data_IF_714512667599
#
_entry.id   IF_714512667599
#
_cell.length_a   1.000
_cell.length_b   1.000
_cell.length_c   1.000
_cell.angle_alpha   90.00
_cell.angle_beta   90.00
_cell.angle_gamma   90.00
#
_symmetry.space_group_name_H-M   'P 1'
#
loop_
_entity.id
_entity.type
_entity.pdbx_description
1 polymer ?
#
# COMPACT_ATOMS: atom_id res chain seq x y z
N UNK A 1 15.68 -26.60 -116.19
CA UNK A 1 14.03 -25.95 -115.52
C UNK A 1 14.28 -25.23 -114.66
N UNK A 2 14.00 -23.79 -114.35
CA UNK A 2 13.35 -22.67 -113.55
C UNK A 2 14.35 -22.69 -112.07
N UNK A 3 14.91 -21.58 -112.01
CA UNK A 3 14.61 -20.01 -111.27
C UNK A 3 13.87 -20.36 -109.89
N UNK A 4 14.76 -19.22 -109.24
CA UNK A 4 14.59 -18.60 -108.09
C UNK A 4 14.49 -18.70 -106.21
N UNK A 5 15.52 -17.64 -105.67
CA UNK A 5 15.40 -16.63 -105.23
C UNK A 5 14.79 -16.62 -103.65
N UNK A 6 14.83 -15.87 -102.85
CA UNK A 6 14.89 -15.23 -101.28
C UNK A 6 15.51 -16.51 -99.95
N UNK A 7 15.82 -15.47 -98.90
CA UNK A 7 15.98 -14.09 -98.78
C UNK A 7 16.31 -13.86 -96.95
N UNK A 8 16.90 -12.82 -97.01
CA UNK A 8 18.27 -12.28 -95.74
C UNK A 8 17.08 -12.05 -95.04
N UNK A 9 16.92 -12.11 -93.09
CA UNK A 9 16.03 -11.72 -92.16
C UNK A 9 16.30 -11.60 -91.19
N UNK A 10 17.08 -10.46 -90.37
CA UNK A 10 17.35 -9.81 -89.18
C UNK A 10 17.76 -10.65 -87.61
N UNK A 11 18.51 -11.04 -87.30
CA UNK A 11 19.04 -9.94 -85.51
C UNK A 11 19.91 -9.71 -84.93
N UNK A 12 20.10 -8.33 -84.66
CA UNK A 12 21.17 -7.62 -83.98
C UNK A 12 21.11 -8.02 -82.59
N UNK A 13 22.09 -8.35 -81.62
CA UNK A 13 22.32 -7.92 -81.10
C UNK A 13 23.62 -7.43 -80.10
N UNK A 14 23.26 -5.65 -79.36
CA UNK A 14 24.11 -5.19 -78.92
C UNK A 14 24.47 -5.66 -77.78
N UNK A 15 25.90 -5.80 -77.50
CA UNK A 15 26.39 -6.10 -76.03
C UNK A 15 27.05 -4.24 -75.49
N UNK A 16 25.94 -4.24 -74.68
CA UNK A 16 26.80 -3.16 -74.29
C UNK A 16 27.42 -3.54 -72.77
N UNK A 17 28.43 -3.56 -72.75
CA UNK A 17 29.48 -3.50 -71.17
C UNK A 17 28.85 -2.78 -70.42
N UNK A 18 28.43 -2.81 -69.30
CA UNK A 18 28.43 -1.85 -68.24
C UNK A 18 29.73 -2.13 -67.19
N UNK A 19 30.78 -1.60 -67.04
CA UNK A 19 31.75 -1.50 -66.37
C UNK A 19 31.20 -1.22 -64.86
N UNK A 20 31.42 -1.73 -63.60
CA UNK A 20 31.01 -2.32 -62.35
C UNK A 20 30.67 -1.03 -61.52
N UNK A 21 30.02 -0.40 -61.21
CA UNK A 21 30.11 1.21 -60.55
C UNK A 21 31.10 1.23 -59.30
N UNK A 22 32.07 1.56 -59.41
CA UNK A 22 33.40 1.79 -58.56
C UNK A 22 32.72 2.98 -57.30
N UNK A 23 32.31 2.35 -56.32
CA UNK A 23 32.12 2.13 -55.16
C UNK A 23 33.19 3.01 -54.58
N UNK A 24 32.68 4.44 -54.16
CA UNK A 24 34.05 5.46 -54.24
C UNK A 24 33.87 5.37 -52.28
N UNK A 25 35.53 5.16 -51.82
CA UNK A 25 35.69 4.96 -50.37
C UNK A 25 35.45 5.65 -50.04
N UNK A 26 35.08 7.31 -49.95
CA UNK A 26 34.93 8.48 -49.55
C UNK A 26 33.03 8.39 -49.11
N UNK A 27 32.18 7.54 -49.73
CA UNK A 27 30.62 7.25 -48.97
C UNK A 27 30.65 6.13 -47.91
N UNK A 28 31.28 5.13 -47.87
CA UNK A 28 31.82 4.37 -46.99
C UNK A 28 32.46 5.22 -45.49
N UNK A 29 33.17 6.39 -45.33
CA UNK A 29 34.02 6.51 -44.73
C UNK A 29 33.01 7.80 -43.90
N UNK A 30 31.94 8.73 -45.00
CA UNK A 30 31.28 9.59 -44.58
C UNK A 30 30.03 8.62 -43.94
N UNK A 31 29.25 6.99 -43.97
CA UNK A 31 28.63 6.63 -43.06
C UNK A 31 29.43 5.96 -42.09
N UNK A 32 30.37 5.77 -41.51
CA UNK A 32 31.20 5.22 -40.82
C UNK A 32 31.87 6.35 -39.80
N UNK A 33 31.65 7.51 -40.42
CA UNK A 33 31.65 8.75 -39.60
C UNK A 33 30.48 8.84 -38.83
N UNK A 34 29.45 8.69 -39.67
CA UNK A 34 27.55 9.67 -38.84
C UNK A 34 27.55 8.43 -38.17
N UNK A 35 27.67 6.91 -37.90
CA UNK A 35 27.83 5.99 -37.46
C UNK A 35 28.67 6.18 -36.04
N UNK A 36 30.12 6.27 -35.99
CA UNK A 36 30.70 6.65 -35.07
C UNK A 36 30.28 8.03 -34.02
N UNK A 37 29.90 8.62 -35.05
CA UNK A 37 29.01 10.05 -34.32
C UNK A 37 27.81 9.87 -33.68
N UNK A 38 27.05 8.99 -34.35
CA UNK A 38 25.73 8.49 -33.84
C UNK A 38 25.53 7.83 -32.49
N UNK A 39 26.73 7.38 -32.39
CA UNK A 39 27.13 6.23 -31.45
C UNK A 39 27.95 6.81 -29.86
N UNK A 40 28.65 7.86 -30.36
CA UNK A 40 29.21 8.63 -29.51
C UNK A 40 28.09 9.45 -28.76
N UNK A 41 27.19 10.37 -29.98
CA UNK A 41 26.09 10.74 -29.12
C UNK A 41 25.01 9.82 -28.37
N UNK A 42 25.02 8.30 -28.81
CA UNK A 42 24.32 7.86 -27.84
C UNK A 42 25.18 7.79 -26.37
N UNK A 43 25.90 7.30 -26.33
CA UNK A 43 27.41 7.11 -24.96
C UNK A 43 26.99 7.96 -24.45
N UNK A 44 26.82 9.25 -24.97
CA UNK A 44 26.64 10.43 -24.25
C UNK A 44 25.31 10.74 -23.46
N UNK A 45 24.18 10.48 -24.12
CA UNK A 45 22.45 10.51 -23.51
C UNK A 45 22.35 9.30 -22.57
N UNK A 46 23.74 8.22 -22.13
CA UNK A 46 23.60 7.18 -21.15
C UNK A 46 23.93 7.65 -19.83
N UNK A 47 22.74 8.62 -19.17
CA UNK A 47 22.89 8.92 -18.11
C UNK A 47 22.76 7.63 -17.30
N UNK A 48 23.37 7.94 -15.59
CA UNK A 48 23.00 7.33 -14.61
C UNK A 48 21.11 6.73 -14.52
N UNK A 49 20.56 8.30 -14.97
CA UNK A 49 19.36 7.97 -14.84
C UNK A 49 18.54 6.95 -15.87
N UNK A 50 19.13 6.74 -16.41
CA UNK A 50 18.54 6.01 -18.36
C UNK A 50 18.41 4.85 -17.68
N UNK A 51 20.44 4.07 -17.25
CA UNK A 51 20.71 2.96 -17.05
C UNK A 51 19.70 2.84 -15.86
N UNK A 52 19.29 3.15 -14.75
CA UNK A 52 18.32 3.08 -13.45
C UNK A 52 16.77 2.99 -14.26
N UNK A 53 16.74 3.58 -14.61
CA UNK A 53 14.91 3.29 -15.68
C UNK A 53 15.06 1.95 -16.39
N UNK A 54 16.14 1.76 -17.58
CA UNK A 54 16.33 0.55 -18.00
C UNK A 54 16.85 -0.86 -17.26
N UNK A 55 17.02 -0.24 -16.27
CA UNK A 55 17.11 -1.99 -15.53
C UNK A 55 15.95 -2.56 -14.88
N UNK A 56 15.18 -0.62 -14.40
CA UNK A 56 13.89 -1.44 -13.29
C UNK A 56 12.38 -1.16 -14.39
N UNK A 57 12.34 -1.16 -15.41
CA UNK A 57 11.11 -0.71 -16.36
C UNK A 57 10.44 -2.46 -16.63
N UNK A 58 11.71 -3.33 -16.67
CA UNK A 58 11.06 -4.59 -17.12
C UNK A 58 10.56 -5.37 -16.23
N UNK A 59 10.03 -4.83 -14.41
CA UNK A 59 10.16 -5.29 -13.93
C UNK A 59 8.27 -4.92 -13.59
N UNK A 60 8.18 -3.56 -14.13
CA UNK A 60 7.17 -2.43 -13.64
C UNK A 60 5.57 -3.16 -14.52
N UNK A 61 4.63 -3.27 -14.30
CA UNK A 61 3.64 -3.89 -14.67
C UNK A 61 2.03 -2.27 -14.56
N UNK A 62 1.54 -2.68 -15.19
CA UNK A 62 0.05 -2.19 -15.46
C UNK A 62 -0.77 -3.14 -14.23
N UNK A 63 -1.54 -2.41 -13.80
CA UNK A 63 -2.82 -3.05 -12.86
C UNK A 63 -4.02 -2.42 -13.67
N UNK A 64 -5.33 -3.56 -14.17
CA UNK A 64 -6.31 -2.75 -14.58
C UNK A 64 -6.95 -3.84 -13.59
N UNK A 65 -8.00 -2.75 -12.68
CA UNK A 65 -9.30 -3.27 -11.79
C UNK A 65 -10.50 -3.19 -13.10
N UNK A 66 -11.34 -4.30 -12.12
CA UNK A 66 -12.99 -4.15 -12.69
C UNK A 66 -13.36 -4.11 -11.46
N UNK A 67 -14.36 -3.10 -11.03
CA UNK A 67 -15.24 -2.97 -10.12
C UNK A 67 -16.83 -2.80 -10.33
N UNK A 68 -18.06 -3.10 -9.89
CA UNK A 68 -19.05 -3.32 -9.83
C UNK A 68 -19.46 -2.13 -8.85
N UNK A 69 -20.36 -1.09 -8.95
CA UNK A 69 -20.50 0.26 -8.38
C UNK A 69 -22.24 0.24 -8.48
N UNK A 70 -22.58 -0.07 -7.38
CA UNK A 70 -24.29 0.22 -7.00
C UNK A 70 -24.17 1.76 -7.47
N UNK A 71 -25.03 1.95 -8.55
CA UNK A 71 -25.40 3.53 -8.41
C UNK A 71 -26.86 3.80 -7.50
N UNK A 72 -26.36 4.49 -5.91
CA UNK A 72 -27.61 5.10 -5.65
C UNK A 72 -27.82 6.61 -5.91
N UNK A 73 -29.32 6.54 -6.48
CA UNK A 73 -29.40 7.69 -7.73
C UNK A 73 -29.12 8.90 -6.49
N UNK A 74 -28.29 10.30 -7.37
CA UNK A 74 -27.96 11.03 -6.58
C UNK A 74 -28.68 12.30 -6.67
N UNK A 75 -29.92 12.27 -7.65
CA UNK A 75 -30.63 13.26 -8.11
C UNK A 75 -32.06 12.87 -8.25
N UNK A 76 -33.61 13.68 -7.48
CA UNK A 76 -34.81 13.06 -8.24
C UNK A 76 -35.19 12.77 -9.79
N UNK A 77 -34.05 12.93 -10.60
CA UNK A 77 -34.07 12.87 -12.16
C UNK A 77 -33.58 11.56 -12.68
N UNK A 78 -32.82 10.93 -11.62
CA UNK A 78 -32.29 9.72 -12.10
C UNK A 78 -32.81 8.70 -11.48
N UNK A 79 -33.47 8.84 -10.65
CA UNK A 79 -34.89 8.23 -10.40
C UNK A 79 -35.69 7.33 -11.00
N UNK A 80 -36.34 8.54 -12.19
CA UNK A 80 -36.74 7.99 -13.40
C UNK A 80 -36.31 6.95 -14.50
N UNK A 81 -34.62 7.16 -14.94
CA UNK A 81 -34.14 6.51 -15.56
C UNK A 81 -33.00 5.43 -15.55
N UNK A 82 -32.80 5.39 -14.17
CA UNK A 82 -32.04 4.07 -13.85
C UNK A 82 -32.90 3.31 -12.87
N UNK A 83 -33.06 2.05 -13.71
CA UNK A 83 -33.63 0.58 -12.54
C UNK A 83 -32.57 0.77 -11.46
N UNK A 84 -33.15 0.07 -10.75
CA UNK A 84 -33.19 0.11 -8.85
C UNK A 84 -32.34 -0.99 -9.15
N UNK A 85 -31.26 -0.80 -8.61
CA UNK A 85 -30.03 -1.88 -8.42
C UNK A 85 -29.18 -1.77 -9.95
N UNK A 86 -28.91 -0.94 -10.64
CA UNK A 86 -28.13 -1.02 -11.39
C UNK A 86 -26.77 -0.69 -11.34
N UNK A 87 -25.83 -1.77 -11.46
CA UNK A 87 -24.19 -2.05 -11.37
C UNK A 87 -23.43 -1.19 -12.38
N UNK A 88 -23.22 -0.50 -12.56
CA UNK A 88 -21.94 -0.01 -13.21
C UNK A 88 -20.77 -0.97 -13.35
N UNK A 89 -20.24 -0.85 -14.06
CA UNK A 89 -18.48 -1.58 -14.59
C UNK A 89 -17.62 -0.08 -14.26
N UNK A 90 -16.69 -0.18 -13.20
CA UNK A 90 -16.37 1.10 -13.19
C UNK A 90 -14.68 0.09 -13.66
N UNK A 91 -13.34 0.75 -14.48
CA UNK A 91 -12.08 0.49 -14.59
C UNK A 91 -11.16 1.46 -13.80
N UNK A 92 -10.36 0.68 -12.90
CA UNK A 92 -9.64 1.71 -12.38
C UNK A 92 -8.22 1.08 -13.05
N UNK A 93 -7.28 2.41 -13.42
CA UNK A 93 -5.82 1.94 -13.67
C UNK A 93 -5.06 2.18 -12.72
N UNK A 94 -3.90 1.70 -12.26
CA UNK A 94 -2.67 1.88 -11.67
C UNK A 94 -0.99 1.14 -12.14
N UNK A 95 -0.33 1.48 -11.31
CA UNK A 95 1.36 0.39 -11.58
C UNK A 95 1.59 -0.68 -10.17
N UNK A 96 2.28 -1.66 -10.98
CA UNK A 96 2.68 -2.22 -9.59
C UNK A 96 4.23 -2.44 -9.92
N UNK A 97 5.09 -3.45 -9.65
CA UNK A 97 6.09 -3.87 -9.50
C UNK A 97 6.32 -5.28 -9.19
N UNK A 98 7.24 -6.20 -9.64
CA UNK A 98 7.40 -7.38 -9.37
C UNK A 98 9.02 -7.73 -8.56
N UNK A 99 8.30 -7.84 -7.29
CA UNK A 99 9.48 -7.92 -5.97
C UNK A 99 9.44 -9.40 -6.14
N UNK A 100 9.48 -10.40 -6.13
CA UNK A 100 9.79 -11.65 -6.59
C UNK A 100 9.71 -12.26 -8.34
N UNK A 101 10.90 -13.24 -8.52
CA UNK A 101 10.92 -14.16 -9.76
C UNK A 101 9.09 -15.14 -9.49
N UNK A 102 8.48 -15.34 -8.58
CA UNK A 102 7.83 -16.73 -8.27
C UNK A 102 6.52 -15.82 -9.08
N UNK A 103 6.23 -14.24 -8.83
CA UNK A 103 5.74 -13.12 -9.40
C UNK A 103 4.44 -12.93 -8.84
N UNK A 104 5.38 -12.37 -7.33
CA UNK A 104 4.53 -11.38 -6.51
C UNK A 104 4.77 -10.01 -6.76
N UNK A 105 3.93 -9.22 -6.63
CA UNK A 105 3.99 -7.84 -7.07
C UNK A 105 3.18 -6.74 -5.71
N UNK A 106 4.62 -5.93 -5.79
CA UNK A 106 3.46 -4.88 -4.84
C UNK A 106 2.83 -3.62 -5.46
N UNK A 107 1.64 -3.14 -5.24
CA UNK A 107 1.33 -2.14 -5.13
C UNK A 107 0.52 -1.30 -4.27
N UNK A 108 -0.06 -0.40 -4.33
CA UNK A 108 -1.35 0.25 -2.97
C UNK A 108 -2.37 -0.15 -3.45
N UNK A 109 -2.81 0.55 -2.08
CA UNK A 109 -4.06 -0.33 -1.29
C UNK A 109 -5.17 0.25 -2.56
N UNK A 110 -5.39 1.45 -2.24
CA UNK A 110 -5.90 2.29 -3.39
C UNK A 110 -6.53 1.91 -4.62
N UNK A 111 -5.09 1.45 -5.32
CA UNK A 111 -5.19 0.85 -6.45
C UNK A 111 -6.51 -0.62 -7.10
N UNK A 112 -6.35 -1.22 -5.72
CA UNK A 112 -7.31 -2.26 -5.64
C UNK A 112 -8.17 -2.36 -4.93
N UNK A 113 -8.74 -1.55 -4.09
CA UNK A 113 -10.02 -1.29 -3.31
C UNK A 113 -10.83 -1.51 -4.02
N UNK A 114 -11.89 -2.67 -3.66
CA UNK A 114 -13.28 -3.14 -4.28
C UNK A 114 -12.80 -3.91 -5.78
N UNK A 115 -12.11 -4.43 -6.10
CA UNK A 115 -11.72 -4.63 -7.32
C UNK A 115 -12.57 -6.62 -7.06
N UNK A 116 -13.07 -6.52 -8.27
CA UNK A 116 -13.99 -7.73 -8.48
C UNK A 116 -13.05 -9.02 -8.97
N UNK A 117 -12.33 -8.31 -9.92
CA UNK A 117 -11.13 -8.94 -11.01
C UNK A 117 -10.01 -7.65 -11.05
N UNK A 118 -8.33 -8.23 -10.83
CA UNK A 118 -7.96 -7.72 -11.22
C UNK A 118 -6.86 -8.21 -12.78
N UNK A 119 -6.65 -7.75 -13.35
CA UNK A 119 -5.77 -8.05 -14.44
C UNK A 119 -4.21 -7.29 -14.58
N UNK A 120 -3.28 -8.19 -14.51
CA UNK A 120 -1.81 -7.18 -14.78
C UNK A 120 -1.64 -7.76 -15.86
N UNK A 121 -1.11 -6.45 -16.62
CA UNK A 121 -0.12 -6.70 -17.73
C UNK A 121 1.33 -6.07 -17.57
N UNK A 122 2.01 -7.00 -18.27
CA UNK A 122 3.89 -7.01 -18.38
C UNK A 122 4.13 -6.14 -19.17
N UNK A 123 5.57 -5.37 -19.28
CA UNK A 123 6.05 -4.68 -20.05
C UNK A 123 6.11 -5.10 -21.38
N UNK A 124 6.27 -6.35 -21.89
CA UNK A 124 6.45 -7.17 -22.87
C UNK A 124 4.94 -7.47 -23.51
N UNK A 125 3.51 -6.95 -23.14
CA UNK A 125 2.44 -6.86 -23.49
C UNK A 125 1.93 -8.28 -22.79
N UNK A 126 1.87 -9.03 -21.87
CA UNK A 126 1.47 -10.20 -21.66
C UNK A 126 0.36 -9.73 -20.58
N UNK A 127 -0.89 -10.71 -20.33
CA UNK A 127 -1.73 -10.64 -19.47
C UNK A 127 -1.80 -11.28 -18.70
N UNK A 128 -2.18 -11.38 -17.49
CA UNK A 128 -2.54 -12.16 -16.39
C UNK A 128 -3.56 -12.13 -15.63
N UNK A 129 -4.55 -12.82 -15.08
CA UNK A 129 -5.28 -12.67 -13.43
C UNK A 129 -4.43 -12.85 -12.70
N UNK A 130 -4.47 -11.59 -12.03
CA UNK A 130 -3.99 -11.32 -10.94
C UNK A 130 -4.68 -11.90 -9.15
N UNK A 131 -3.98 -13.31 -8.16
CA UNK A 131 -4.98 -12.94 -7.38
C UNK A 131 -4.32 -11.89 -6.05
N UNK A 132 -5.19 -11.59 -5.56
CA UNK A 132 -5.51 -10.90 -4.18
C UNK A 132 -4.61 -11.67 -2.71
N UNK A 133 -3.50 -11.65 -2.99
CA UNK A 133 -2.80 -11.87 -1.18
C UNK A 133 -3.38 -11.67 -0.03
N UNK A 134 -3.57 -10.19 0.12
CA UNK A 134 -3.53 -9.20 1.55
C UNK A 134 -3.66 -7.66 0.74
N UNK A 135 -4.67 -7.50 1.33
CA UNK A 135 -4.10 -5.45 1.32
C UNK A 135 -4.07 -5.28 2.86
N UNK A 136 -3.77 -3.54 3.02
CA UNK A 136 -3.74 -2.93 4.19
C UNK A 136 -4.12 -1.47 3.61
N UNK A 137 -4.91 -1.52 3.94
CA UNK A 137 -5.28 0.31 4.05
C UNK A 137 -4.66 1.30 4.74
N UNK A 138 -4.20 0.91 5.73
CA UNK A 138 -3.26 2.26 6.61
C UNK A 138 -2.07 2.56 6.01
N UNK A 139 -1.45 1.33 5.38
CA UNK A 139 -0.29 1.44 4.80
C UNK A 139 0.19 2.11 3.35
N UNK A 140 -1.73 1.67 2.84
CA UNK A 140 -1.71 2.11 1.47
C UNK A 140 -0.84 0.92 0.66
N UNK A 141 -0.86 -0.22 1.35
CA UNK A 141 -0.05 -1.18 0.14
C UNK A 141 -0.57 -2.61 0.12
N UNK A 142 -0.76 -2.93 -1.24
CA UNK A 142 -1.23 -4.33 -1.26
C UNK A 142 -0.35 -5.43 -1.67
N UNK A 143 -0.70 -6.75 -2.22
CA UNK A 143 0.28 -7.73 -2.65
C UNK A 143 -0.77 -8.56 -3.42
N UNK A 144 -0.17 -9.03 -4.97
CA UNK A 144 -1.05 -9.64 -5.63
C UNK A 144 0.29 -10.72 -6.12
N UNK A 145 -0.30 -11.80 -6.63
CA UNK A 145 0.10 -13.16 -7.51
C UNK A 145 -0.40 -13.37 -8.82
N UNK A 146 0.75 -13.04 -9.65
CA UNK A 146 0.48 -13.60 -11.12
C UNK A 146 1.01 -15.14 -11.15
N UNK A 147 0.43 -16.04 -12.01
CA UNK A 147 0.95 -17.70 -12.25
C UNK A 147 1.51 -17.21 -13.68
N UNK A 148 2.77 -17.40 -13.49
CA UNK A 148 3.77 -17.32 -14.90
C UNK A 148 5.19 -17.39 -14.35
N UNK A 149 5.92 -17.63 -15.59
CA UNK A 149 7.48 -18.14 -15.56
C UNK A 149 8.24 -16.47 -16.11
N UNK A 150 9.76 -16.68 -15.85
CA UNK A 150 10.41 -16.02 -15.94
C UNK A 150 10.37 -14.32 -15.87
N UNK A 151 9.75 -14.30 -14.96
CA UNK A 151 9.02 -12.55 -14.66
C UNK A 151 10.47 -12.13 -14.09
N UNK A 152 10.58 -10.62 -15.06
CA UNK A 152 11.51 -9.51 -14.52
C UNK A 152 11.24 -9.60 -13.10
N UNK A 153 12.55 -9.05 -11.91
CA UNK A 153 12.41 -8.46 -11.12
C UNK A 153 12.77 -7.56 -10.80
N UNK A 154 12.19 -6.28 -9.70
CA UNK A 154 13.10 -5.20 -9.51
C UNK A 154 14.18 -5.10 -8.25
N UNK A 155 15.15 -4.39 -8.61
CA UNK A 155 15.75 -4.55 -7.92
C UNK A 155 15.76 -3.78 -6.24
N UNK A 156 15.90 -4.14 -5.14
CA UNK A 156 15.10 -3.55 -4.31
C UNK A 156 16.74 -3.08 -3.52
N UNK A 157 16.37 -2.11 -2.97
CA UNK A 157 17.16 -0.79 -2.30
C UNK A 157 16.95 -0.57 -1.29
N UNK A 158 17.44 0.67 -0.24
CA UNK A 158 17.51 0.95 0.88
C UNK A 158 16.89 2.67 0.89
N UNK A 159 16.12 2.44 1.42
CA UNK A 159 15.41 3.86 2.04
C UNK A 159 15.78 5.01 3.14
N UNK A 160 16.49 4.21 4.06
CA UNK A 160 17.09 4.42 5.29
C UNK A 160 18.52 5.40 5.49
N UNK A 161 18.81 5.38 4.23
CA UNK A 161 20.04 6.47 3.67
C UNK A 161 20.13 7.12 2.94
N UNK A 162 18.65 7.83 2.29
CA UNK A 162 18.24 8.86 1.17
C UNK A 162 18.82 9.82 1.81
N UNK A 163 19.81 10.63 0.73
CA UNK A 163 20.32 11.82 1.29
C UNK A 163 19.52 12.62 0.05
N UNK A 164 19.05 13.95 0.93
CA UNK A 164 18.35 15.14 0.17
C UNK A 164 19.16 15.62 -1.30
N UNK A 165 18.50 15.74 -2.36
CA UNK A 165 19.03 15.95 -3.35
C UNK A 165 19.53 14.81 -4.38
N UNK A 166 19.47 13.98 -3.50
CA UNK A 166 19.41 12.32 -4.09
C UNK A 166 19.09 12.23 -5.82
N UNK A 167 19.24 11.75 -6.58
CA UNK A 167 18.57 11.77 -7.93
C UNK A 167 17.81 10.44 -7.99
N UNK A 168 16.38 10.73 -8.15
CA UNK A 168 15.21 9.36 -7.77
C UNK A 168 14.47 9.40 -9.42
N UNK A 169 13.77 8.36 -9.89
CA UNK A 169 13.03 8.17 -10.91
C UNK A 169 11.50 7.21 -10.36
N UNK A 170 10.90 8.04 -10.72
CA UNK A 170 9.03 7.55 -10.40
C UNK A 170 8.96 6.80 -11.67
N UNK A 171 8.64 5.23 -11.81
CA UNK A 171 8.09 4.23 -13.03
C UNK A 171 7.07 4.27 -12.77
N UNK A 172 5.77 4.23 -13.66
CA UNK A 172 4.61 3.87 -14.05
C UNK A 172 4.40 3.27 -14.89
N UNK A 173 3.31 2.08 -15.12
CA UNK A 173 2.52 1.92 -16.74
C UNK A 173 1.24 1.36 -16.44
N UNK A 174 0.53 2.99 -16.41
CA UNK A 174 -0.83 3.17 -16.00
C UNK A 174 -1.77 2.42 -16.83
N UNK A 175 -1.40 2.91 -18.49
CA UNK A 175 -1.93 3.10 -19.22
C UNK A 175 -1.74 2.08 -20.80
N UNK A 176 -1.01 0.48 -20.16
CA UNK A 176 -0.32 -0.55 -20.79
C UNK A 176 -0.73 -0.83 -22.16
N UNK A 177 -1.77 -0.97 -22.56
CA UNK A 177 -2.66 -0.88 -24.00
C UNK A 177 -3.08 0.14 -24.13
N UNK A 178 -3.57 1.19 -23.55
CA UNK A 178 -4.17 2.32 -24.28
C UNK A 178 -3.44 3.22 -24.68
N UNK A 179 -2.00 3.32 -24.69
CA UNK A 179 -1.16 4.03 -25.62
C UNK A 179 -0.33 3.08 -26.75
N UNK A 180 -1.08 2.13 -26.73
CA UNK A 180 -0.78 0.94 -28.10
C UNK A 180 0.79 0.57 -27.97
N UNK A 181 1.76 0.59 -26.96
CA UNK A 181 2.42 0.40 -26.13
C UNK A 181 2.58 0.09 -24.73
N UNK A 182 3.02 -1.00 -24.51
CA UNK A 182 3.19 -1.05 -22.93
C UNK A 182 4.45 -1.02 -22.18
N UNK A 183 5.31 0.13 -22.26
CA UNK A 183 6.33 0.97 -21.99
C UNK A 183 5.81 1.59 -20.97
N UNK A 184 6.24 1.63 -19.80
CA UNK A 184 6.28 2.44 -18.39
C UNK A 184 7.07 3.48 -18.81
N UNK A 185 5.85 4.55 -18.19
CA UNK A 185 6.74 6.19 -18.19
C UNK A 185 7.34 6.63 -17.13
N UNK A 186 8.65 7.22 -17.49
CA UNK A 186 9.39 7.66 -16.01
C UNK A 186 9.21 8.94 -15.82
N UNK A 187 9.17 9.61 -14.51
CA UNK A 187 9.65 10.99 -14.64
C UNK A 187 10.63 11.20 -13.35
N UNK A 188 11.49 12.13 -13.22
CA UNK A 188 12.91 11.93 -12.70
C UNK A 188 12.74 13.42 -12.19
N UNK A 189 13.48 13.14 -10.91
CA UNK A 189 13.56 14.10 -9.80
C UNK A 189 14.50 13.87 -8.98
N UNK A 190 14.39 14.85 -7.40
CA UNK A 190 15.56 14.12 -6.33
C UNK A 190 14.23 14.14 -5.09
N UNK A 191 15.36 13.51 -4.31
CA UNK A 191 14.79 13.22 -2.38
C UNK A 191 14.94 14.57 -2.03
N UNK A 192 13.22 15.14 -2.43
CA UNK A 192 13.17 16.59 -1.48
C UNK A 192 13.40 16.28 0.06
N UNK A 193 12.79 15.46 0.76
CA UNK A 193 12.72 14.95 2.19
C UNK A 193 12.74 14.03 2.26
N UNK A 194 12.99 13.40 3.67
CA UNK A 194 12.61 12.08 4.35
C UNK A 194 12.02 12.60 5.33
N UNK A 195 11.31 11.03 6.12
CA UNK A 195 10.62 11.48 7.02
C UNK A 195 9.20 12.23 7.58
N UNK A 196 8.51 12.36 5.97
CA UNK A 196 7.62 13.06 5.98
C UNK A 196 6.19 12.91 6.77
N UNK A 197 5.55 13.48 7.40
CA UNK A 197 3.99 13.35 8.10
C UNK A 197 3.47 14.04 7.35
N UNK A 198 2.42 13.30 6.45
CA UNK A 198 1.21 14.46 5.99
C UNK A 198 -0.11 14.25 6.83
N UNK A 199 -0.29 14.88 7.39
CA UNK A 199 -1.80 15.18 8.12
C UNK A 199 -3.40 14.76 6.80
N UNK A 200 -3.97 14.15 6.93
CA UNK A 200 -5.15 14.80 6.57
C UNK A 200 -5.84 15.91 6.48
N UNK A 201 -5.34 16.03 5.29
CA UNK A 201 -6.64 17.32 5.47
C UNK A 201 -7.89 17.55 4.21
N UNK A 202 -9.15 18.22 4.62
CA UNK A 202 -10.31 17.75 3.25
C UNK A 202 -10.34 16.48 3.30
N UNK A 203 -10.56 16.09 2.36
CA UNK A 203 -11.54 14.85 1.66
C UNK A 203 -10.49 13.47 1.23
N UNK A 204 -9.13 14.19 1.74
CA UNK A 204 -8.03 12.55 1.69
C UNK A 204 -8.15 11.60 2.86
N UNK A 205 -8.59 10.40 3.00
CA UNK A 205 -8.76 9.51 4.30
C UNK A 205 -6.92 9.47 4.36
N UNK A 206 -6.68 9.06 5.20
CA UNK A 206 -5.28 8.79 5.80
C UNK A 206 -4.26 9.69 6.34
N UNK A 207 -3.43 8.70 7.22
CA UNK A 207 -2.45 9.20 7.92
C UNK A 207 -0.97 9.38 6.92
N UNK A 208 -0.31 9.40 6.28
CA UNK A 208 0.52 9.07 5.90
C UNK A 208 1.86 9.71 6.55
N UNK A 209 2.83 8.92 7.22
CA UNK A 209 3.79 9.04 8.33
C UNK A 209 5.14 8.67 7.50
N UNK A 210 6.12 9.11 8.29
CA UNK A 210 7.44 8.61 7.47
C UNK A 210 7.41 8.90 6.19
N UNK A 211 6.70 9.56 5.20
CA UNK A 211 7.08 9.08 3.66
C UNK A 211 8.20 9.82 3.05
N UNK A 212 8.58 9.71 1.92
CA UNK A 212 9.39 10.07 1.13
C UNK A 212 9.16 10.67 -0.05
N UNK A 213 9.54 12.53 0.11
CA UNK A 213 8.92 13.22 -0.84
C UNK A 213 10.31 13.38 -1.80
N UNK A 214 9.25 13.62 -2.87
CA UNK A 214 10.30 13.67 -4.41
C UNK A 214 9.38 15.11 -4.91
N UNK A 215 10.42 16.01 -6.15
CA UNK A 215 9.96 16.19 -7.09
C UNK A 215 9.45 15.20 -8.27
N UNK A 216 9.78 14.77 -8.24
CA UNK A 216 9.53 13.44 -9.69
C UNK A 216 8.06 13.83 -9.69
N UNK A 217 7.19 14.07 -10.91
CA UNK A 217 6.00 14.30 -11.03
C UNK A 217 5.65 12.92 -10.54
N UNK A 218 4.29 12.66 -9.68
CA UNK A 218 3.43 11.41 -9.01
C UNK A 218 2.42 12.33 -10.02
N UNK A 219 1.67 11.55 -10.63
CA UNK A 219 0.25 11.57 -11.14
C UNK A 219 -0.36 10.32 -11.54
N UNK A 220 -1.88 10.53 -11.15
CA UNK A 220 -2.87 9.01 -11.23
C UNK A 220 -2.27 8.37 -12.84
N UNK A 221 -1.79 7.20 -11.65
CA UNK A 221 -1.20 6.08 -13.01
C UNK A 221 -0.16 5.41 -12.46
N UNK A 222 0.96 6.27 -12.11
CA UNK A 222 2.25 5.91 -11.35
C UNK A 222 2.36 5.79 -9.93
N UNK A 223 1.11 5.49 -9.01
CA UNK A 223 0.69 5.11 -8.18
C UNK A 223 0.73 3.56 -8.32
N UNK A 224 1.33 2.60 -7.02
CA UNK A 224 1.86 1.85 -7.03
C UNK A 224 2.76 1.08 -7.71
N UNK A 225 3.67 2.15 -8.33
CA UNK A 225 4.83 1.92 -9.30
C UNK A 225 6.26 2.13 -8.10
N UNK A 226 7.28 1.76 -8.88
CA UNK A 226 8.39 2.01 -8.00
C UNK A 226 9.05 3.91 -7.81
N UNK A 227 9.47 3.59 -6.95
CA UNK A 227 10.48 5.20 -6.71
C UNK A 227 11.63 4.45 -6.63
N UNK A 228 12.57 4.78 -7.29
CA UNK A 228 14.23 4.17 -7.44
C UNK A 228 15.48 5.23 -7.58
N UNK A 229 16.24 5.00 -6.89
CA UNK A 229 17.25 5.40 -6.88
C UNK A 229 18.31 5.65 -8.46
N UNK A 230 19.32 6.54 -8.43
CA UNK A 230 19.92 6.28 -9.61
C UNK A 230 20.96 5.04 -9.61
N UNK A 231 21.40 4.10 -8.91
CA UNK A 231 21.48 2.76 -9.18
C UNK A 231 20.52 2.13 -10.21
N UNK A 232 19.34 2.33 -9.85
CA UNK A 232 18.47 1.45 -10.08
C UNK A 232 17.76 0.47 -9.08
N UNK A 233 17.55 0.70 -8.14
CA UNK A 233 17.14 0.07 -6.81
C UNK A 233 16.33 1.00 -6.26
N UNK A 234 14.47 -0.07 -5.89
CA UNK A 234 13.34 0.53 -5.51
C UNK A 234 13.63 1.02 -4.19
N UNK A 235 13.32 2.10 -3.65
CA UNK A 235 13.56 2.96 -2.55
C UNK A 235 12.86 3.31 -2.28
N UNK A 236 11.36 3.19 -2.63
CA UNK A 236 10.03 3.38 -2.02
C UNK A 236 8.64 2.87 -3.36
N UNK A 237 7.16 2.81 -2.72
CA UNK A 237 6.52 2.71 -3.99
C UNK A 237 5.77 4.29 -3.64
N UNK A 238 5.63 4.78 -4.67
CA UNK A 238 4.97 5.79 -4.94
C UNK A 238 3.00 5.50 -4.80
N UNK A 239 2.23 6.66 -4.35
CA UNK A 239 1.56 6.91 -3.82
C UNK A 239 0.78 7.69 -4.12
N UNK A 240 1.21 8.72 -3.54
CA UNK A 240 0.13 10.35 -3.60
C UNK A 240 1.23 11.65 -3.88
N UNK A 241 0.27 12.28 -3.72
CA UNK A 241 0.52 13.85 -4.26
C UNK A 241 -0.20 14.88 -3.09
N UNK A 242 0.63 15.70 -3.12
CA UNK A 242 -0.28 17.03 -2.14
C UNK A 242 -0.70 17.95 -3.68
N UNK A 243 -2.04 17.94 -3.94
CA UNK A 243 -2.86 18.18 -5.25
C UNK A 243 -4.09 19.09 -5.04
N UNK A 244 -4.47 20.36 -5.53
CA UNK A 244 -5.80 20.90 -5.19
C UNK A 244 -6.25 20.48 -6.25
N UNK A 245 -5.42 19.98 -7.28
CA UNK A 245 -5.97 20.13 -9.07
C UNK A 245 -6.03 18.28 -9.39
N UNK A 246 -5.69 17.36 -8.65
CA UNK A 246 -5.46 16.12 -8.82
C UNK A 246 -4.01 15.64 -9.58
N UNK A 247 -3.26 16.65 -10.35
CA UNK A 247 -2.34 16.50 -10.67
C UNK A 247 -1.00 17.05 -10.29
N UNK A 248 0.22 16.49 -10.35
CA UNK A 248 1.63 16.92 -9.65
C UNK A 248 1.94 18.08 -10.03
N UNK A 249 2.16 19.05 -8.64
CA UNK A 249 2.90 20.25 -8.46
C UNK A 249 4.12 20.65 -7.85
N UNK A 250 5.10 19.09 -8.20
CA UNK A 250 6.48 18.99 -7.51
C UNK A 250 6.39 18.71 -6.01
N UNK A 251 5.63 17.98 -5.64
CA UNK A 251 5.52 17.31 -4.29
C UNK A 251 4.34 16.25 -4.38
N UNK A 252 5.43 14.84 -4.59
CA UNK A 252 5.16 13.55 -4.50
C UNK A 252 5.58 12.95 -3.19
N UNK A 253 5.13 11.68 -2.69
CA UNK A 253 4.89 10.99 -1.79
C UNK A 253 5.15 9.46 -2.29
N UNK A 254 6.02 8.81 -1.55
CA UNK A 254 6.67 7.76 -1.48
C UNK A 254 6.50 6.85 -0.05
N UNK A 255 6.08 5.34 0.07
CA UNK A 255 6.10 4.70 0.71
C UNK A 255 7.68 4.25 0.93
N UNK A 256 8.14 4.51 2.13
CA UNK A 256 9.77 3.37 2.28
C UNK A 256 9.74 2.24 2.14
N UNK A 257 10.25 1.73 1.32
CA UNK A 257 10.86 0.10 0.82
C UNK A 257 10.55 -0.44 1.80
N UNK A 258 11.12 -0.59 2.77
CA UNK A 258 11.19 -1.16 4.12
C UNK A 258 10.25 -1.42 4.53
N UNK A 259 9.35 -0.67 5.05
CA UNK A 259 8.01 -0.44 5.45
C UNK A 259 6.63 -1.33 3.80
N UNK A 260 7.25 -1.16 2.80
CA UNK A 260 6.39 -2.14 1.88
C UNK A 260 6.31 -3.14 2.07
N UNK A 261 7.85 -3.97 2.06
CA UNK A 261 8.44 -5.00 2.17
C UNK A 261 7.86 -6.09 3.21
N UNK A 262 7.99 -5.08 4.67
CA UNK A 262 7.83 -5.51 5.76
C UNK A 262 5.81 -6.13 5.84
N UNK A 263 5.28 -4.91 5.18
CA UNK A 263 3.64 -5.34 4.83
C UNK A 263 3.40 -6.05 3.92
N UNK A 264 4.35 -6.11 2.87
CA UNK A 264 4.00 -7.18 1.74
C UNK A 264 4.35 -8.63 2.66
N UNK A 265 5.12 -8.64 3.26
CA UNK A 265 5.49 -10.36 4.11
C UNK A 265 4.81 -10.84 4.79
N UNK A 266 4.29 -9.51 5.62
CA UNK A 266 2.74 -10.21 6.84
C UNK A 266 1.63 -10.19 6.11
N UNK A 267 1.38 -9.43 4.75
CA UNK A 267 0.41 -10.01 3.63
C UNK A 267 0.28 -11.72 3.23
N UNK A 268 1.59 -11.91 2.66
CA UNK A 268 2.01 -12.93 2.01
C UNK A 268 2.02 -13.96 2.99
N UNK A 269 2.82 -14.03 4.14
CA UNK A 269 2.52 -15.29 5.26
C UNK A 269 1.20 -15.68 6.06
N UNK A 270 0.40 -14.07 6.61
CA UNK A 270 -0.69 -14.59 7.23
C UNK A 270 -2.45 -14.12 6.23
N UNK A 271 -1.95 -13.16 5.49
CA UNK A 271 -3.41 -12.85 4.62
C UNK A 271 -3.32 -11.52 5.31
N UNK A 272 -3.02 -10.96 6.04
CA UNK A 272 -3.82 -9.71 7.44
C UNK A 272 -2.26 -9.14 8.04
N UNK A 273 -2.16 -7.82 8.18
CA UNK A 273 -0.59 -7.21 8.29
C UNK A 273 -0.97 -7.44 10.37
N UNK A 274 -0.53 -7.73 11.40
CA UNK A 274 -0.16 -8.11 12.24
C UNK A 274 0.28 -6.86 12.88
N UNK A 275 -0.68 -5.85 13.54
CA UNK A 275 -0.39 -4.34 14.44
C UNK A 275 0.52 -4.32 15.39
N UNK A 276 1.68 -3.87 15.20
CA UNK A 276 2.60 -3.82 16.43
C UNK A 276 1.60 -3.35 17.78
N UNK A 277 2.19 -4.15 19.07
CA UNK A 277 1.40 -3.58 20.16
C UNK A 277 2.49 -3.21 21.30
N UNK A 278 2.73 -2.28 21.89
CA UNK A 278 3.76 -2.06 22.66
C UNK A 278 3.47 -1.65 24.49
N UNK A 279 2.11 -1.48 24.42
CA UNK A 279 1.59 -1.43 25.51
C UNK A 279 1.49 -0.09 26.20
N UNK A 280 1.57 1.20 25.25
CA UNK A 280 1.92 2.21 25.73
C UNK A 280 0.91 3.46 24.87
N UNK A 281 0.30 4.53 25.71
CA UNK A 281 -0.41 5.33 24.32
C UNK A 281 0.66 6.76 25.00
N UNK A 282 1.13 7.49 24.02
CA UNK A 282 1.51 9.03 23.91
C UNK A 282 0.90 9.81 23.65
N UNK A 283 1.11 11.18 24.26
CA UNK A 283 0.73 12.17 23.84
C UNK A 283 2.04 13.36 23.54
N UNK A 284 1.54 13.70 22.36
CA UNK A 284 2.48 15.19 21.88
C UNK A 284 1.82 16.24 22.03
N UNK A 285 2.04 17.24 22.13
CA UNK A 285 1.49 19.00 21.81
C UNK A 285 1.06 18.91 20.65
N UNK A 286 -0.46 19.29 20.38
CA UNK A 286 -1.25 19.23 18.97
C UNK A 286 -0.76 20.45 18.53
N UNK A 287 -0.28 21.56 19.05
CA UNK A 287 0.37 22.58 18.38
C UNK A 287 1.81 22.79 18.64
N UNK A 288 2.25 23.11 17.43
CA UNK A 288 3.89 23.02 17.09
C UNK A 288 4.38 24.48 17.52
N UNK A 289 3.38 25.46 17.95
CA UNK A 289 3.96 26.29 18.78
C UNK A 289 4.21 26.48 20.28
N UNK A 290 3.35 25.19 20.37
CA UNK A 290 4.04 24.76 21.96
C UNK A 290 5.11 23.90 21.93
N UNK A 291 5.66 23.46 21.10
CA UNK A 291 6.44 22.33 20.77
C UNK A 291 7.67 23.10 21.30
N UNK A 292 8.08 23.89 21.89
CA UNK A 292 9.33 24.92 22.12
C UNK A 292 10.43 24.01 23.06
N UNK A 293 10.98 22.71 22.07
CA UNK A 293 12.45 22.32 22.83
C UNK A 293 12.52 21.78 23.62
N UNK A 294 12.20 20.66 24.09
CA UNK A 294 12.52 19.55 25.20
C UNK A 294 12.63 18.35 24.11
N UNK A 295 11.77 18.14 22.77
CA UNK A 295 11.70 16.62 22.30
C UNK A 295 11.13 15.57 23.25
N UNK A 296 10.96 14.62 22.19
CA UNK A 296 10.12 13.83 22.35
C UNK A 296 7.97 13.96 22.87
N UNK A 297 7.82 12.17 23.01
CA UNK A 297 6.32 12.24 23.25
C UNK A 297 6.29 11.74 24.75
N UNK A 298 5.23 12.27 25.18
CA UNK A 298 5.19 12.22 26.43
C UNK A 298 4.28 10.68 27.12
N UNK A 299 4.44 9.19 27.53
CA UNK A 299 3.46 8.34 27.67
C UNK A 299 2.50 8.70 28.57
N UNK A 300 1.02 8.76 28.46
CA UNK A 300 -0.03 8.75 29.14
C UNK A 300 -0.85 7.51 29.82
N UNK A 301 -0.10 6.62 29.13
CA UNK A 301 -0.84 5.62 29.74
C UNK A 301 -0.11 4.09 29.34
N UNK A 302 0.05 3.41 30.01
CA UNK A 302 0.72 1.80 30.13
C UNK A 302 -0.18 0.78 30.06
N UNK A 303 0.15 -0.01 29.76
CA UNK A 303 -0.87 -1.26 29.91
C UNK A 303 -0.31 -2.03 30.95
N UNK A 304 -1.08 -2.58 32.09
CA UNK A 304 -0.95 -3.63 33.08
C UNK A 304 -0.02 -4.93 32.67
N UNK A 305 1.00 -4.90 32.85
CA UNK A 305 1.59 -6.66 32.35
C UNK A 305 1.77 -6.55 31.12
N UNK A 306 1.72 -5.51 30.02
CA UNK A 306 2.29 -5.04 29.22
C UNK A 306 3.66 -4.81 28.64
N UNK A 307 3.99 -4.95 27.42
CA UNK A 307 5.58 -4.69 27.00
C UNK A 307 6.18 -3.45 27.69
N UNK A 308 5.81 -2.25 27.95
CA UNK A 308 6.44 -1.20 27.75
C UNK A 308 6.31 -0.84 29.64
N UNK A 309 5.17 -1.41 30.03
CA UNK A 309 5.12 -2.07 31.68
C UNK A 309 6.40 -3.05 31.91
N UNK A 310 6.94 -4.07 31.31
CA UNK A 310 7.97 -4.91 31.72
C UNK A 310 9.25 -4.32 31.14
N UNK A 311 9.28 -3.36 30.43
CA UNK A 311 10.76 -2.46 30.14
C UNK A 311 10.45 -1.33 30.95
N UNK A 312 10.00 -1.18 32.03
CA UNK A 312 10.12 -0.01 32.91
C UNK A 312 9.68 1.20 32.72
N UNK A 313 9.14 1.45 31.62
CA UNK A 313 8.08 2.47 31.21
C UNK A 313 7.20 2.57 31.57
N UNK A 314 6.65 4.20 32.06
CA UNK A 314 6.03 4.15 33.29
C UNK A 314 5.06 5.98 32.32
N UNK A 315 3.89 6.24 32.93
CA UNK A 315 2.76 7.25 32.64
C UNK A 315 3.81 8.38 33.16
N UNK A 316 3.83 9.68 32.34
CA UNK A 316 5.16 10.66 32.44
C UNK A 316 6.15 10.82 32.21
N UNK A 317 6.89 9.31 31.67
CA UNK A 317 7.65 9.33 30.94
C UNK A 317 7.98 9.93 29.58
N UNK A 318 9.08 10.73 28.88
CA UNK A 318 8.80 11.04 27.63
C UNK A 318 9.66 10.55 26.68
N UNK A 319 9.35 9.90 25.69
CA UNK A 319 10.05 8.89 25.04
C UNK A 319 10.97 9.88 24.02
N UNK A 320 12.37 10.49 24.01
CA UNK A 320 12.43 10.91 22.59
C UNK A 320 13.44 10.28 21.71
N UNK A 321 13.97 9.07 21.41
CA UNK A 321 14.03 8.52 20.36
C UNK A 321 13.98 7.17 20.43
N UNK A 322 12.83 6.28 18.98
CA UNK A 322 12.96 5.19 18.87
C UNK A 322 13.58 4.83 17.16
N UNK A 323 14.02 3.26 17.81
CA UNK A 323 14.85 2.70 16.56
C UNK A 323 15.87 3.82 15.93
N UNK A 324 16.30 4.61 17.08
CA UNK A 324 17.50 5.84 16.27
C UNK A 324 17.53 6.87 15.50
N UNK A 325 15.65 6.99 15.31
CA UNK A 325 15.05 8.35 14.87
C UNK A 325 14.51 9.00 16.19
N UNK A 326 14.72 10.83 15.99
CA UNK A 326 14.04 11.57 17.28
C UNK A 326 13.05 11.17 16.73
N UNK A 327 12.38 11.00 17.74
CA UNK A 327 10.65 11.39 18.47
C UNK A 327 10.38 12.63 18.46
N UNK A 328 9.69 13.55 17.58
CA UNK A 328 9.55 14.90 17.58
C UNK A 328 7.71 15.19 17.92
N UNK A 329 7.08 14.62 17.08
CA UNK A 329 5.56 14.41 17.15
C UNK A 329 5.00 12.83 17.66
N UNK A 330 3.67 13.32 18.23
CA UNK A 330 3.45 11.94 18.16
C UNK A 330 3.15 11.06 16.68
N UNK A 331 2.96 11.50 15.43
CA UNK A 331 3.30 10.83 14.35
C UNK A 331 4.55 10.52 14.28
N UNK A 332 5.85 10.79 14.52
CA UNK A 332 7.11 9.73 15.03
C UNK A 332 6.71 8.62 15.39
N UNK A 333 6.10 8.51 16.30
CA UNK A 333 6.02 7.01 17.41
C UNK A 333 4.67 6.32 16.53
N UNK A 334 3.47 7.00 15.78
CA UNK A 334 3.12 6.44 14.75
C UNK A 334 3.41 5.80 13.74
N UNK A 335 4.74 6.40 13.25
CA UNK A 335 5.84 5.69 11.91
C UNK A 335 6.16 4.73 12.51
N UNK A 336 6.70 4.91 13.97
CA UNK A 336 7.54 3.94 14.48
C UNK A 336 7.11 2.50 14.50
N UNK A 337 5.89 2.70 15.08
CA UNK A 337 5.07 1.35 14.66
C UNK A 337 4.38 0.90 13.95
N UNK A 338 4.14 1.83 12.82
CA UNK A 338 4.12 0.88 11.85
C UNK A 338 4.88 0.44 10.80
N UNK A 339 6.53 1.24 11.55
CA UNK A 339 8.00 0.19 10.65
C UNK A 339 8.62 -0.61 12.06
N UNK A 340 7.33 -1.66 12.58
CA UNK A 340 7.83 -3.04 13.75
C UNK A 340 6.70 -4.15 13.76
N UNK A 341 7.12 -5.33 14.13
CA UNK A 341 6.15 -6.06 13.49
C UNK A 341 6.32 -7.02 15.25
N UNK A 342 5.22 -7.40 14.80
CA UNK A 342 5.25 -8.19 16.62
C UNK A 342 6.53 -9.60 16.76
N UNK A 343 7.28 -9.41 17.44
CA UNK A 343 8.33 -10.36 17.83
C UNK A 343 9.49 -9.36 17.70
N UNK A 344 9.78 -8.30 17.30
CA UNK A 344 10.65 -7.43 17.30
C UNK A 344 10.92 -6.86 18.52
N UNK A 345 12.17 -6.08 18.82
CA UNK A 345 12.57 -5.53 20.00
C UNK A 345 13.16 -4.07 19.61
N UNK A 346 12.50 -2.91 20.17
CA UNK A 346 12.92 -1.77 19.84
C UNK A 346 13.78 -1.19 20.61
N UNK A 347 14.55 -0.28 20.12
CA UNK A 347 15.49 0.82 21.11
C UNK A 347 14.97 1.85 21.60
N UNK A 348 14.14 2.31 22.84
CA UNK A 348 13.45 3.53 22.73
C UNK A 348 14.38 4.18 23.90
N UNK A 349 15.10 5.48 24.02
CA UNK A 349 15.42 6.47 24.64
C UNK A 349 14.68 7.26 25.82
N UNK A 350 14.23 6.73 26.78
CA UNK A 350 13.03 7.63 27.66
C UNK A 350 13.71 8.20 28.76
N UNK A 351 13.33 9.90 28.72
CA UNK A 351 13.47 10.63 29.46
C UNK A 351 12.65 11.17 31.21
N UNK A 352 13.31 10.35 32.17
CA UNK A 352 12.38 10.47 33.47
C UNK A 352 13.11 11.42 34.44
N UNK A 353 12.42 12.67 35.15
CA UNK A 353 13.33 13.21 36.20
C UNK A 353 14.34 13.72 35.69
N UNK A 354 14.55 14.19 34.07
CA UNK A 354 15.57 15.06 33.54
C UNK A 354 16.47 14.06 33.11
N UNK A 355 16.76 12.31 32.98
CA UNK A 355 17.64 11.28 32.10
C UNK A 355 17.19 10.96 31.59
N UNK A 356 18.09 10.51 30.52
CA UNK A 356 17.84 9.90 29.64
C UNK A 356 18.47 8.83 29.70
N UNK A 357 17.44 7.55 29.66
CA UNK A 357 18.12 6.43 29.26
C UNK A 357 17.51 5.26 27.87
N UNK A 358 18.79 4.70 27.89
CA UNK A 358 17.74 3.52 27.00
C UNK A 358 17.01 2.61 27.62
N UNK A 359 15.86 1.74 26.73
CA UNK A 359 15.24 0.78 26.96
C UNK A 359 14.95 0.14 25.65
N UNK A 360 14.88 -1.23 25.88
CA UNK A 360 14.41 -2.28 24.82
C UNK A 360 12.82 -2.32 25.12
N UNK A 361 12.41 -1.78 24.27
CA UNK A 361 10.51 -2.18 24.21
C UNK A 361 10.23 -3.26 23.50
N UNK A 362 9.72 -4.54 23.55
CA UNK A 362 9.61 -5.42 22.95
C UNK A 362 8.06 -5.30 22.35
N UNK A 363 8.30 -5.75 21.13
CA UNK A 363 6.74 -5.85 20.39
C UNK A 363 5.51 -7.11 20.04
N UNK A 364 4.76 -6.55 20.75
CA UNK A 364 3.84 -7.82 20.42
C UNK A 364 2.56 -7.92 19.44
N UNK A 365 1.61 -8.33 18.92
CA UNK A 365 0.73 -8.30 18.58
C UNK A 365 -0.55 -7.91 19.05
N UNK A 366 -1.56 -7.18 18.71
CA UNK A 366 -3.03 -6.15 19.27
C UNK A 366 -3.10 -7.49 20.31
N UNK A 367 -3.86 -7.06 21.97
CA UNK A 367 -4.27 -7.99 22.89
C UNK A 367 -5.70 -8.82 21.80
N UNK A 368 -6.45 -7.93 21.58
CA UNK A 368 -7.33 -8.73 21.07
C UNK A 368 -7.16 -9.87 18.99
N UNK A 369 -6.15 -9.50 19.10
CA UNK A 369 -5.78 -10.09 17.69
C UNK A 369 -5.49 -11.63 17.99
N UNK A 370 -4.72 -11.58 19.34
CA UNK A 370 -4.22 -12.92 20.13
C UNK A 370 -4.98 -13.47 20.99
N UNK A 371 -6.18 -12.82 21.19
CA UNK A 371 -7.28 -13.42 22.36
C UNK A 371 -8.30 -14.12 21.57
N UNK A 372 -8.34 -15.60 22.54
CA UNK A 372 -9.22 -16.70 21.68
C UNK A 372 -10.48 -16.05 21.62
N UNK A 373 -10.90 -16.80 20.14
CA UNK A 373 -12.08 -16.01 19.40
C UNK A 373 -13.25 -17.23 20.14
N UNK A 374 -14.29 -16.51 20.67
CA UNK A 374 -15.71 -17.38 21.01
C UNK A 374 -16.67 -17.00 19.71
N UNK A 375 -16.99 -17.50 19.06
CA UNK A 375 -17.60 -17.46 18.29
C UNK A 375 -19.59 -17.45 18.39
N UNK A 376 -20.36 -16.54 18.42
CA UNK A 376 -22.09 -16.55 18.86
C UNK A 376 -22.51 -16.17 17.03
N UNK A 377 -23.86 -16.30 17.28
CA UNK A 377 -24.83 -16.40 16.30
C UNK A 377 -24.36 -16.38 15.08
N UNK A 378 -24.19 -17.66 14.59
CA UNK A 378 -23.25 -18.01 13.53
C UNK A 378 -21.78 -17.17 13.14
N UNK A 379 -21.67 -15.95 12.87
CA UNK A 379 -20.21 -15.07 12.36
C UNK A 379 -19.74 -14.10 13.21
N UNK A 380 -20.80 -13.68 14.52
CA UNK A 380 -20.24 -12.51 15.84
C UNK A 380 -18.56 -13.75 16.02
N UNK A 381 -18.00 -12.85 16.58
CA UNK A 381 -16.90 -13.55 16.46
C UNK A 381 -16.52 -12.23 18.48
N UNK A 382 -16.62 -13.09 19.25
CA UNK A 382 -16.43 -12.44 20.71
C UNK A 382 -14.88 -12.70 21.18
N UNK A 383 -14.30 -11.26 21.92
CA UNK A 383 -12.84 -11.68 23.13
C UNK A 383 -13.70 -11.24 24.32
N UNK A 384 -12.72 -11.96 25.02
CA UNK A 384 -12.96 -11.50 26.47
C UNK A 384 -12.29 -10.34 26.88
N UNK A 385 -12.80 -9.18 27.17
CA UNK A 385 -12.40 -8.00 27.67
C UNK A 385 -11.21 -8.09 28.85
N UNK A 386 -10.15 -7.70 28.90
CA UNK A 386 -8.79 -8.24 29.98
C UNK A 386 -8.55 -6.29 29.93
N UNK A 387 -7.75 -6.09 30.99
CA UNK A 387 -7.12 -4.81 31.15
C UNK A 387 -6.41 -4.06 29.94
N UNK A 388 -5.71 -5.61 28.89
CA UNK A 388 -5.00 -5.07 27.87
C UNK A 388 -5.26 -4.94 27.14
N UNK A 389 -6.75 -5.70 27.03
CA UNK A 389 -7.79 -5.24 25.61
C UNK A 389 -8.42 -3.92 25.88
N UNK A 390 -9.00 -3.67 27.06
CA UNK A 390 -9.49 -2.30 27.51
C UNK A 390 -8.30 -1.21 26.88
N UNK A 391 -7.35 -1.33 27.71
CA UNK A 391 -5.93 -0.55 27.33
C UNK A 391 -5.76 -0.19 25.86
N UNK A 392 -5.46 -0.80 25.02
CA UNK A 392 -6.11 -1.60 23.62
C UNK A 392 -6.91 -0.46 22.70
N UNK A 393 -8.31 -0.55 23.54
CA UNK A 393 -9.65 -0.68 22.76
C UNK A 393 -9.82 0.99 23.40
N UNK A 394 -9.18 1.10 24.34
CA UNK A 394 -9.80 2.64 24.98
C UNK A 394 -11.29 2.41 25.77
N UNK A 395 -11.52 1.00 26.08
CA UNK A 395 -13.10 0.89 26.73
C UNK A 395 -12.88 1.39 28.20
N UNK A 396 -14.22 1.66 28.90
CA UNK A 396 -14.58 1.88 30.05
C UNK A 396 -14.82 0.84 30.56
N UNK A 397 -15.27 -0.16 30.05
CA UNK A 397 -15.73 -1.63 30.66
C UNK A 397 -14.77 -2.38 31.14
N UNK A 398 -14.17 -2.97 32.18
CA UNK A 398 -13.27 -3.41 32.71
C UNK A 398 -13.69 -5.12 32.67
N UNK A 399 -14.39 -5.43 31.81
CA UNK A 399 -15.01 -6.57 32.12
C UNK A 399 -16.47 -6.98 30.66
N UNK A 400 -16.71 -7.69 29.99
CA UNK A 400 -17.84 -8.18 29.50
C UNK A 400 -16.72 -8.73 28.02
N UNK A 401 -17.74 -8.77 26.95
CA UNK A 401 -17.57 -9.35 25.85
C UNK A 401 -17.42 -8.61 25.07
N UNK A 402 -16.37 -8.31 23.91
CA UNK A 402 -15.50 -7.03 23.06
C UNK A 402 -16.16 -7.56 21.84
N UNK A 403 -17.00 -7.36 21.04
CA UNK A 403 -17.44 -7.87 19.57
C UNK A 403 -15.78 -7.50 18.91
N UNK A 404 -15.55 -8.85 18.57
CA UNK A 404 -14.03 -8.36 17.96
C UNK A 404 -14.11 -8.30 15.70
N UNK A 405 -15.35 -9.25 15.70
CA UNK A 405 -16.11 -9.12 14.02
C UNK A 405 -17.26 -9.78 14.17
N UNK A 406 -17.60 -8.79 13.49
CA UNK A 406 -19.61 -9.69 13.34
C UNK A 406 -19.77 -9.51 11.64
N UNK A 407 -20.85 -10.31 11.21
CA UNK A 407 -20.86 -10.01 9.45
C UNK A 407 -22.02 -9.43 9.07
N UNK A 408 -22.09 -8.60 8.07
CA UNK A 408 -23.25 -7.58 7.89
C UNK A 408 -24.42 -7.86 7.75
N UNK A 409 -24.94 -9.03 7.71
CA UNK A 409 -26.41 -9.78 8.06
C UNK A 409 -26.52 -9.87 9.49
N UNK A 410 -25.48 -10.08 10.03
CA UNK A 410 -26.08 -9.93 11.66
C UNK A 410 -25.65 -8.76 12.55
N UNK A 411 -25.35 -7.68 12.13
CA UNK A 411 -25.16 -6.20 12.06
C UNK A 411 -26.73 -5.75 12.02
N UNK A 412 -26.93 -6.28 10.78
CA UNK A 412 -28.78 -5.71 10.38
C UNK A 412 -29.72 -6.06 11.25
N UNK A 413 -29.45 -7.51 11.69
CA UNK A 413 -30.46 -8.52 12.44
C UNK A 413 -30.49 -7.85 13.67
N UNK A 414 -29.17 -7.39 14.53
CA UNK A 414 -29.41 -7.55 15.99
C UNK A 414 -28.87 -5.43 16.43
N UNK A 415 -28.81 -4.78 15.16
CA UNK A 415 -28.08 -3.51 15.35
C UNK A 415 -26.48 -3.49 16.31
N UNK A 416 -26.20 -4.58 16.75
CA UNK A 416 -24.90 -4.69 17.55
C UNK A 416 -23.43 -4.35 16.09
N UNK A 417 -22.43 -4.08 16.50
CA UNK A 417 -21.58 -3.61 15.70
C UNK A 417 -20.26 -4.25 16.01
N UNK A 418 -19.44 -4.16 15.13
CA UNK A 418 -17.52 -4.25 15.87
C UNK A 418 -17.04 -3.43 16.76
N UNK A 419 -16.61 -3.34 17.75
CA UNK A 419 -16.19 -2.74 19.22
C UNK A 419 -17.56 -2.47 20.33
N UNK A 420 -18.30 -3.29 19.84
CA UNK A 420 -19.33 -3.43 20.89
C UNK A 420 -18.64 -3.83 22.23
N UNK A 421 -18.70 -3.31 23.46
CA UNK A 421 -18.82 -4.47 24.57
C UNK A 421 -20.13 -5.15 25.43
N UNK A 422 -20.39 -6.37 25.33
CA UNK A 422 -21.78 -6.84 25.93
C UNK A 422 -21.41 -7.31 27.49
N UNK A 423 -22.29 -6.41 27.81
CA UNK A 423 -21.89 -6.48 29.17
C UNK A 423 -23.15 -7.68 29.88
N UNK A 424 -24.46 -7.38 29.39
CA UNK A 424 -25.45 -8.55 29.99
C UNK A 424 -26.33 -8.53 28.63
N UNK A 425 -26.88 -10.06 28.34
CA UNK A 425 -27.93 -10.53 28.42
C UNK A 425 -28.84 -11.19 28.35
N UNK A 426 -30.31 -10.48 28.64
CA UNK A 426 -31.26 -10.16 29.39
C UNK A 426 -31.28 -9.88 30.43
N UNK A 427 -31.12 -11.01 31.30
CA UNK A 427 -31.12 -10.93 32.85
C UNK A 427 -29.89 -11.12 33.43
N UNK A 428 -29.05 -11.88 32.51
CA UNK A 428 -27.24 -12.31 32.92
C UNK A 428 -26.54 -11.45 32.85
N UNK A 429 -25.98 -11.00 33.68
CA UNK A 429 -24.80 -10.67 33.42
C UNK A 429 -23.52 -11.27 32.97
N UNK A 430 -22.62 -10.36 32.20
CA UNK A 430 -21.25 -11.39 31.61
C UNK A 430 -20.40 -10.91 31.85
N UNK A 431 -19.06 -11.42 32.23
CA UNK A 431 -18.15 -11.16 32.10
C UNK A 431 -16.66 -11.52 30.77
N UNK A 432 -17.26 -12.73 30.23
CA UNK A 432 -16.71 -12.79 29.49
C UNK A 432 -17.15 -13.45 28.35
N UNK A 433 -16.42 -13.58 27.12
CA UNK A 433 -16.89 -14.19 25.54
C UNK A 433 -17.90 -15.68 26.03
N UNK A 434 -17.14 -16.40 26.71
CA UNK A 434 -17.82 -17.81 27.20
C UNK A 434 -19.12 -17.55 27.90
N UNK A 435 -19.21 -16.72 28.41
CA UNK A 435 -20.81 -16.26 29.84
C UNK A 435 -21.65 -15.50 28.46
N UNK A 436 -21.15 -14.98 27.58
CA UNK A 436 -21.65 -14.75 26.37
C UNK A 436 -22.50 -15.45 25.51
N UNK A 437 -21.61 -16.22 25.09
CA UNK A 437 -22.25 -17.49 24.36
C UNK A 437 -23.11 -18.36 25.06
N UNK A 438 -22.95 -18.60 26.54
CA UNK A 438 -24.16 -19.73 27.00
C UNK A 438 -25.19 -18.59 27.41
N UNK A 439 -25.16 -17.19 27.37
CA UNK A 439 -26.25 -16.38 27.99
C UNK A 439 -26.90 -16.62 26.25
N UNK A 440 -26.44 -16.69 25.46
CA UNK A 440 -27.33 -16.48 23.95
C UNK A 440 -27.87 -18.24 23.87
N UNK A 441 -27.19 -19.19 23.81
CA UNK A 441 -27.60 -20.53 23.82
C UNK A 441 -29.11 -20.61 24.50
N UNK A 442 -28.81 -20.10 26.10
CA UNK A 442 -30.23 -20.43 26.74
C UNK A 442 -31.20 -19.47 26.50
N UNK A 443 -31.10 -18.57 25.74
CA UNK A 443 -31.85 -17.27 24.94
C UNK A 443 -32.57 -18.21 23.37
N UNK A 444 -32.01 -19.05 23.14
CA UNK A 444 -32.24 -19.41 21.66
C UNK A 444 -33.85 -19.75 22.25
N UNK A 445 -34.89 -19.75 21.53
CA UNK A 445 -36.20 -20.06 20.96
C UNK A 445 -37.51 -19.72 22.23
N UNK A 446 -36.48 -18.71 22.89
CA UNK A 446 -37.54 -18.72 24.15
C UNK A 446 -38.25 -17.42 24.16
N UNK A 447 -38.15 -16.24 24.19
CA UNK A 447 -38.09 -14.76 23.83
C UNK A 447 -37.11 -13.91 22.90
N UNK A 448 -37.75 -12.52 23.00
CA UNK A 448 -36.24 -11.62 22.38
C UNK A 448 -35.45 -11.47 23.53
N UNK A 449 -34.26 -11.67 22.71
CA UNK A 449 -32.94 -10.93 23.15
C UNK A 449 -32.89 -9.56 23.67
N UNK A 450 -32.58 -9.48 24.73
CA UNK A 450 -32.17 -7.81 24.78
C UNK A 450 -30.54 -7.78 25.50
N UNK A 451 -29.82 -7.21 24.75
CA UNK A 451 -28.71 -7.14 24.75
C UNK A 451 -27.68 -5.38 25.12
N UNK A 452 -27.21 -5.62 26.65
CA UNK A 452 -26.67 -4.80 27.18
C UNK A 452 -25.45 -4.46 26.39
N UNK A 453 -25.04 -3.49 26.09
CA UNK A 453 -23.58 -2.65 25.32
C UNK A 453 -22.94 -1.47 25.97
N UNK A 454 -21.64 -1.54 25.96
CA UNK A 454 -20.83 -0.42 25.87
C UNK A 454 -20.30 0.08 24.14
N UNK A 455 -21.10 1.12 23.89
CA UNK A 455 -20.34 1.62 22.27
C UNK A 455 -19.86 3.04 22.36
N UNK A 456 -18.47 3.25 22.49
CA UNK A 456 -17.78 3.91 22.12
C UNK A 456 -18.08 5.06 23.54
N UNK A 457 -17.86 4.21 25.34
CA UNK A 457 -18.32 4.52 26.12
C UNK A 457 -19.40 4.62 26.06
N UNK A 458 -20.45 5.00 25.95
CA UNK A 458 -21.68 5.19 26.44
C UNK A 458 -22.54 3.65 26.57
N UNK A 459 -23.44 3.03 27.49
CA UNK A 459 -24.24 2.51 27.23
C UNK A 459 -25.70 2.07 26.40
N UNK A 460 -25.86 1.45 25.91
CA UNK A 460 -26.70 1.53 24.92
C UNK A 460 -27.53 -0.50 25.00
N UNK A 461 -28.64 -0.55 24.64
CA UNK A 461 -29.57 -1.76 24.45
C UNK A 461 -29.88 -1.90 22.99
N UNK A 462 -29.55 -3.05 22.71
CA UNK A 462 -30.17 -3.97 21.32
C UNK A 462 -31.03 -5.36 21.68
N UNK A 463 -32.41 -4.71 20.93
CA UNK A 463 -33.54 -6.16 21.19
C UNK A 463 -33.50 -7.14 20.03
N UNK A 464 -33.36 -7.84 19.36
CA UNK A 464 -33.36 -9.31 18.68
C UNK A 464 -33.76 -10.20 19.07
N UNK A 465 -34.02 -11.34 17.88
CA UNK A 465 -34.63 -12.80 18.16
C UNK A 465 -33.28 -13.28 17.59
N UNK A 466 -33.32 -14.19 18.12
CA UNK A 466 -31.74 -14.96 18.03
C UNK A 466 -32.50 -16.55 17.68
N UNK A 467 -32.53 -16.62 16.20
CA UNK A 467 -32.99 -18.09 15.05
C UNK A 467 -32.27 -19.01 15.48
#
# INVERSE_FOLDING_TARGET
MRARAFSLGLAGLLACDRAPPVRTAQADDGRQARLAASQAGSAARRTALVDAAARVAPAVVSINVVRRERQTPQTPWELFFVPRGYERVVQGLGSGFLVSSDGTIVTNQHVIEGADSIVVTTRDGRDFSARLLGEDPLTDIAVLRVQASDLPTAPIGNSGDLMIGEWVVAIGNPYGYLLGNSEPSVSAGVVSAVGRNLLPTGDQPGVYVHMIQTDAAINPGNSGGPLINALGQVVGVNSSIFSNTGGSVGIGFAIPIERALRVADELKRYGVVRRAWVGLDVAGSEALSEWKGTGGVRVTRVAPGGPAARAGIGVGDVLVNAAGAPLRTFLDWEATKLDIAPGDSVRVSVRRGGRDRAVTLGVEALPTSRAEKVSVLGDMELVTVTPAIQQERGLRSQRGALIYRIGDATQDATGLRPGDVILQVNRQAVATAEDTRRAFRAAAGRTPVRVYVERGGQLGVADFYVQ
#
